data_IF_563856620128
#
_entry.id   IF_563856620128
#
_cell.length_a   1.000
_cell.length_b   1.000
_cell.length_c   1.000
_cell.angle_alpha   90.00
_cell.angle_beta   90.00
_cell.angle_gamma   90.00
#
_symmetry.space_group_name_H-M   'P 1'
#
loop_
_entity.id
_entity.type
_entity.pdbx_description
1 polymer ?
#
# COMPACT_ATOMS: atom_id res chain seq x y z
N UNK A 1 -21.90 -18.76 -7.49
CA UNK A 1 -20.82 -19.23 -7.56
C UNK A 1 -20.24 -19.99 -7.02
N UNK A 2 -20.13 -21.34 -7.74
CA UNK A 2 -19.98 -22.62 -6.82
C UNK A 2 -18.43 -22.78 -6.80
N UNK A 3 -18.39 -23.62 -5.68
CA UNK A 3 -16.70 -24.20 -5.39
C UNK A 3 -15.36 -24.30 -6.13
N UNK A 4 -15.93 -24.04 -7.53
CA UNK A 4 -14.72 -24.42 -8.34
C UNK A 4 -13.93 -23.17 -9.08
N UNK A 5 -14.20 -21.98 -8.69
CA UNK A 5 -13.51 -20.63 -8.82
C UNK A 5 -11.71 -20.40 -8.25
N UNK A 6 -11.50 -20.89 -7.05
CA UNK A 6 -10.65 -20.50 -6.56
C UNK A 6 -9.38 -21.06 -7.13
N UNK A 7 -8.17 -19.97 -7.07
CA UNK A 7 -6.91 -20.29 -8.14
C UNK A 7 -6.13 -21.79 -7.33
N UNK A 8 -6.12 -23.05 -7.88
CA UNK A 8 -5.10 -23.79 -7.46
C UNK A 8 -3.86 -23.32 -7.20
N UNK A 9 -3.24 -24.24 -5.91
CA UNK A 9 -2.16 -23.79 -5.38
C UNK A 9 -1.04 -24.72 -6.16
N UNK A 10 0.32 -24.21 -6.42
CA UNK A 10 0.88 -25.22 -6.86
C UNK A 10 1.50 -26.10 -5.74
N UNK A 11 1.26 -25.51 -4.71
CA UNK A 11 1.95 -26.33 -3.35
C UNK A 11 1.47 -26.15 -1.91
N UNK A 12 0.54 -26.50 -1.43
CA UNK A 12 -0.03 -26.74 -0.40
C UNK A 12 0.61 -28.00 0.74
N UNK A 13 0.90 -27.50 2.05
CA UNK A 13 0.70 -28.42 3.26
C UNK A 13 0.14 -28.20 4.35
N UNK A 14 -1.03 -29.00 4.50
CA UNK A 14 -1.87 -28.91 6.09
C UNK A 14 -2.86 -27.21 5.64
N UNK A 15 -2.71 -26.86 4.66
CA UNK A 15 -3.33 -25.47 4.35
C UNK A 15 -4.26 -25.77 3.02
N UNK A 16 -5.43 -25.10 3.08
CA UNK A 16 -6.75 -24.64 1.57
C UNK A 16 -6.61 -23.69 1.64
N UNK A 17 -6.80 -22.61 0.07
CA UNK A 17 -7.28 -21.72 -0.18
C UNK A 17 -9.42 -21.66 -0.02
N UNK A 18 -9.58 -20.73 0.78
CA UNK A 18 -10.77 -20.48 0.78
C UNK A 18 -11.38 -19.44 0.61
N UNK A 19 -10.63 -18.61 -0.36
CA UNK A 19 -10.91 -17.79 -0.87
C UNK A 19 -9.91 -16.77 -2.09
N UNK A 20 -10.31 -16.01 -2.68
CA UNK A 20 -9.78 -15.03 -3.53
C UNK A 20 -10.68 -13.42 -3.92
N UNK A 21 -9.48 -12.60 -3.57
CA UNK A 21 -10.13 -11.10 -4.23
C UNK A 21 -8.89 -10.80 -4.91
N UNK A 22 -9.17 -10.20 -6.00
CA UNK A 22 -8.26 -8.88 -6.62
C UNK A 22 -8.21 -7.99 -6.36
N UNK A 23 -8.61 -7.90 -5.10
CA UNK A 23 -8.48 -5.71 -4.02
C UNK A 23 -9.32 -5.31 -5.36
N UNK A 24 -10.20 -5.28 -6.37
CA UNK A 24 -11.14 -4.34 -7.01
C UNK A 24 -10.09 -3.94 -7.87
N UNK A 25 -9.59 -4.94 -8.70
CA UNK A 25 -8.72 -4.91 -9.78
C UNK A 25 -7.09 -4.58 -9.34
N UNK A 26 -6.62 -4.30 -8.29
CA UNK A 26 -5.29 -4.03 -7.68
C UNK A 26 -4.31 -5.14 -6.97
N UNK A 27 -3.96 -6.36 -7.96
CA UNK A 27 -3.64 -7.51 -7.19
C UNK A 27 -1.99 -7.19 -6.95
N UNK A 28 -2.15 -5.79 -6.78
CA UNK A 28 -0.18 -5.64 -6.34
C UNK A 28 -0.03 -5.20 -4.91
N UNK A 29 -0.96 -5.99 -4.12
CA UNK A 29 -1.05 -5.38 -2.39
C UNK A 29 1.12 -6.05 -1.90
N UNK A 30 1.28 -5.11 -1.11
CA UNK A 30 2.64 -5.66 -0.65
C UNK A 30 1.93 -5.62 0.88
N UNK A 31 1.85 -4.79 1.69
CA UNK A 31 1.68 -4.87 3.30
C UNK A 31 -0.42 -5.00 3.51
N UNK A 32 -0.49 -5.77 4.62
CA UNK A 32 -1.78 -5.91 5.16
C UNK A 32 -2.41 -5.77 6.39
N UNK A 33 -2.84 -4.68 7.20
CA UNK A 33 -3.24 -4.56 8.16
C UNK A 33 -4.88 -5.14 8.41
N UNK A 34 -5.12 -5.65 9.28
CA UNK A 34 -6.42 -6.05 9.94
C UNK A 34 -6.67 -5.10 10.87
N UNK A 35 -7.99 -4.63 10.78
CA UNK A 35 -8.93 -4.37 12.26
C UNK A 35 -9.98 -4.01 12.09
N UNK A 36 -11.06 -4.45 12.56
CA UNK A 36 -12.84 -4.27 13.10
C UNK A 36 -12.98 -5.30 11.82
N UNK A 37 -12.39 -6.30 11.09
CA UNK A 37 -13.44 -7.00 10.02
C UNK A 37 -12.47 -6.73 8.77
N UNK A 38 -11.70 -5.67 8.79
CA UNK A 38 -11.44 -4.99 7.41
C UNK A 38 -10.04 -4.83 7.54
N UNK A 39 -9.82 -5.28 6.20
CA UNK A 39 -8.12 -5.32 5.53
C UNK A 39 -7.93 -3.91 5.30
N UNK A 40 -6.52 -3.23 5.21
CA UNK A 40 -6.11 -2.20 4.68
C UNK A 40 -5.08 -2.44 4.35
N UNK A 41 -4.49 -2.59 2.83
CA UNK A 41 -3.92 -3.10 1.84
C UNK A 41 -3.30 -2.25 0.97
N UNK A 42 -1.81 -1.95 1.39
CA UNK A 42 -1.13 -0.92 0.77
C UNK A 42 -0.44 -1.70 -0.73
N UNK A 43 -0.35 -0.88 -2.07
CA UNK A 43 -0.02 -1.24 -3.08
C UNK A 43 1.06 -0.15 -3.52
N UNK A 44 1.79 -1.20 -4.47
CA UNK A 44 3.50 -0.98 -4.78
C UNK A 44 2.75 0.07 -6.49
N UNK A 45 2.26 -1.13 -7.54
CA UNK A 45 1.95 -0.54 -8.75
C UNK A 45 0.69 0.32 -8.77
N UNK A 46 -0.31 0.00 -7.78
CA UNK A 46 -1.62 0.68 -8.07
C UNK A 46 -1.43 2.16 -7.21
N UNK A 47 -0.81 1.88 -6.58
CA UNK A 47 -0.64 3.16 -5.31
C UNK A 47 -1.26 3.33 -4.49
N UNK A 48 -1.83 3.75 -3.24
CA UNK A 48 -2.30 4.09 -2.77
C UNK A 48 -2.69 2.72 -1.67
N UNK A 49 -3.78 2.55 -1.18
CA UNK A 49 -4.24 1.74 -0.44
C UNK A 49 -5.67 1.15 -0.02
N UNK A 50 -5.54 -0.23 -0.88
CA UNK A 50 -7.43 -0.59 -0.71
C UNK A 50 -7.88 -1.01 0.48
N UNK A 51 -8.94 -1.22 1.13
CA UNK A 51 -10.12 -1.30 2.07
C UNK A 51 -10.53 -2.72 1.47
N UNK A 52 -10.36 -3.82 2.43
CA UNK A 52 -11.71 -4.95 2.02
C UNK A 52 -12.17 -5.17 3.09
N UNK A 53 -13.48 -5.66 3.05
CA UNK A 53 -14.49 -6.06 3.95
C UNK A 53 -13.71 -7.84 3.88
N UNK A 54 -13.90 -7.96 5.36
CA UNK A 54 -13.16 -9.66 5.42
C UNK A 54 -13.94 -10.16 6.15
N UNK A 55 -15.28 -9.64 7.21
CA UNK A 55 -15.88 -10.27 8.08
C UNK A 55 -16.42 -11.69 7.70
N UNK A 56 -16.50 -11.81 6.23
CA UNK A 56 -16.84 -13.21 5.58
C UNK A 56 -15.49 -13.55 5.75
N UNK A 57 -14.58 -14.42 5.82
CA UNK A 57 -13.41 -14.84 5.27
C UNK A 57 -13.37 -15.44 3.98
N UNK A 58 -14.20 -16.54 3.56
CA UNK A 58 -14.99 -16.92 2.40
C UNK A 58 -15.21 -15.84 1.10
N UNK A 59 -15.44 -14.72 1.71
CA UNK A 59 -16.42 -14.17 1.11
C UNK A 59 -15.84 -12.28 0.89
N UNK A 60 -14.42 -12.02 0.73
CA UNK A 60 -13.29 -10.88 1.02
C UNK A 60 -14.32 -9.85 -0.02
N UNK A 61 -14.08 -8.83 0.11
CA UNK A 61 -14.57 -7.66 -0.41
C UNK A 61 -13.86 -6.17 -0.60
N UNK A 62 -13.41 -5.89 -1.49
CA UNK A 62 -12.74 -4.63 -2.20
C UNK A 62 -14.15 -3.78 -1.90
N UNK A 63 -14.29 -2.68 -1.01
CA UNK A 63 -15.60 -1.86 -0.57
C UNK A 63 -14.74 -0.50 -0.67
N UNK A 64 -13.25 -0.23 -0.42
CA UNK A 64 -12.58 1.26 -0.85
C UNK A 64 -11.35 1.17 -1.56
N UNK A 65 -11.04 2.32 -2.02
CA UNK A 65 -9.59 2.56 -2.44
C UNK A 65 -8.84 3.71 -2.09
N UNK A 66 -8.06 4.19 -1.44
CA UNK A 66 -7.77 5.53 -1.50
C UNK A 66 -6.34 5.89 -2.00
N UNK A 67 -6.10 6.53 -3.16
CA UNK A 67 -5.03 7.18 -3.59
C UNK A 67 -4.34 7.89 -3.08
N UNK A 68 -3.01 7.26 -3.41
CA UNK A 68 -1.73 8.05 -2.95
C UNK A 68 -1.90 9.45 -3.10
N UNK A 69 -1.06 10.49 -2.66
CA UNK A 69 -0.94 12.10 -3.51
C UNK A 69 -0.09 11.27 -4.75
N UNK A 70 0.26 12.72 -5.84
CA UNK A 70 1.43 12.33 -6.79
C UNK A 70 2.36 12.36 -6.60
N UNK A 71 3.22 11.69 -7.14
CA UNK A 71 4.56 10.84 -6.97
C UNK A 71 4.70 9.90 -6.09
N UNK A 72 3.98 9.74 -4.96
CA UNK A 72 3.53 8.83 -4.17
C UNK A 72 3.21 7.62 -4.16
N UNK A 73 3.47 6.45 -3.67
CA UNK A 73 3.28 5.14 -3.13
C UNK A 73 2.85 4.93 -1.29
N UNK A 74 2.18 4.31 -1.17
CA UNK A 74 1.59 3.53 -0.14
C UNK A 74 1.84 2.35 0.21
N UNK A 75 3.34 2.01 0.64
CA UNK A 75 3.73 0.52 0.57
C UNK A 75 3.56 -0.01 2.38
N UNK A 76 3.58 1.06 3.20
CA UNK A 76 3.75 0.89 4.43
C UNK A 76 2.29 1.27 5.32
N UNK A 77 1.80 0.23 6.39
CA UNK A 77 0.72 0.13 6.74
C UNK A 77 0.55 -0.04 8.30
N UNK A 78 0.59 0.74 8.81
CA UNK A 78 0.17 -0.28 10.88
C UNK A 78 -1.24 0.42 11.26
N UNK A 79 -1.77 -0.55 11.76
CA UNK A 79 -3.22 -0.13 12.62
C UNK A 79 -2.85 -0.33 13.94
N UNK A 80 -4.07 0.75 15.06
CA UNK A 80 -3.74 0.87 16.29
C UNK A 80 -4.85 1.29 16.52
N UNK A 81 -5.95 0.63 17.47
CA UNK A 81 -7.06 0.99 17.78
C UNK A 81 -7.86 1.56 16.52
N UNK A 82 -8.16 2.92 16.66
CA UNK A 82 -8.97 3.16 15.38
C UNK A 82 -8.49 4.32 14.64
N UNK A 83 -7.12 4.30 14.55
CA UNK A 83 -6.31 4.74 13.35
C UNK A 83 -5.43 3.81 12.73
N UNK A 84 -5.26 4.46 11.23
CA UNK A 84 -4.63 3.52 10.48
C UNK A 84 -3.14 4.76 10.51
N UNK A 85 -1.91 4.22 10.29
CA UNK A 85 -0.56 4.95 9.68
C UNK A 85 -0.22 4.77 8.44
N UNK A 86 0.14 5.56 7.71
CA UNK A 86 -0.06 5.40 6.20
C UNK A 86 1.11 6.08 6.11
N UNK A 87 2.28 5.88 5.38
CA UNK A 87 3.71 6.29 5.04
C UNK A 87 3.43 6.75 3.52
N UNK A 88 3.56 7.74 3.08
CA UNK A 88 3.83 8.77 1.99
C UNK A 88 5.52 8.46 1.71
N UNK A 89 5.89 7.81 1.15
CA UNK A 89 7.42 7.81 0.21
C UNK A 89 6.83 8.13 -1.52
N UNK A 90 8.15 8.32 -1.95
CA UNK A 90 8.78 8.78 -3.13
C UNK A 90 8.45 7.90 -4.05
N UNK A 91 7.72 7.51 -5.36
CA UNK A 91 7.61 6.44 -6.04
C UNK A 91 8.83 5.71 -6.65
N UNK A 92 9.82 5.52 -6.63
CA UNK A 92 10.94 5.17 -7.11
C UNK A 92 10.68 4.76 -8.17
N UNK A 93 9.25 3.50 -8.71
CA UNK A 93 9.53 3.04 -9.91
C UNK A 93 9.03 3.72 -11.07
N UNK A 94 7.74 4.99 -10.43
CA UNK A 94 7.84 5.71 -11.47
C UNK A 94 8.39 6.80 -11.72
N UNK A 95 9.73 6.78 -10.81
CA UNK A 95 10.83 7.66 -11.81
C UNK A 95 11.82 7.24 -12.19
N UNK A 96 11.82 7.79 -13.23
CA UNK A 96 12.95 7.67 -14.73
C UNK A 96 14.40 7.55 -14.11
N UNK A 97 14.83 8.15 -13.07
CA UNK A 97 16.28 7.68 -12.61
C UNK A 97 16.16 5.96 -12.24
N UNK A 98 14.85 4.89 -12.38
CA UNK A 98 14.99 4.10 -11.73
C UNK A 98 14.75 2.91 -12.52
N UNK A 99 14.00 3.03 -13.67
CA UNK A 99 13.88 2.62 -15.17
C UNK A 99 14.80 0.62 -14.96
N UNK A 100 16.18 0.46 -14.67
CA UNK A 100 17.10 0.04 -14.28
C UNK A 100 16.53 -0.94 -12.89
N UNK A 101 16.06 -1.79 -12.48
CA UNK A 101 15.45 -2.09 -11.45
C UNK A 101 17.13 -2.87 -10.54
N UNK A 102 17.89 -3.04 -11.33
CA UNK A 102 19.40 -3.61 -11.08
C UNK A 102 20.39 -2.44 -10.40
N UNK A 103 20.03 -1.16 -11.25
CA UNK A 103 20.65 -0.28 -10.33
C UNK A 103 19.98 0.62 -8.89
N UNK A 104 18.96 0.10 -9.17
CA UNK A 104 17.80 0.03 -7.08
C UNK A 104 18.51 -0.77 -6.30
N UNK A 105 18.52 -2.14 -6.28
CA UNK A 105 19.54 -2.71 -5.36
C UNK A 105 21.02 -2.80 -5.66
N UNK A 106 21.63 -2.24 -6.14
CA UNK A 106 23.16 -1.95 -6.55
C UNK A 106 23.95 -0.33 -5.56
N UNK A 107 23.47 0.36 -5.60
CA UNK A 107 23.48 1.68 -4.60
C UNK A 107 23.05 1.88 -3.75
N UNK A 108 24.02 2.78 -2.69
CA UNK A 108 23.31 3.19 -0.80
C UNK A 108 22.27 4.35 -1.22
N UNK A 109 20.86 3.66 -1.29
CA UNK A 109 19.52 4.54 -1.28
C UNK A 109 19.72 6.04 -1.24
N UNK A 110 20.39 6.60 -0.15
CA UNK A 110 20.64 7.98 -0.19
C UNK A 110 20.58 8.90 -1.37
N UNK A 111 21.62 8.23 -1.47
CA UNK A 111 22.36 8.97 -3.23
C UNK A 111 21.33 8.87 -4.49
N UNK A 112 21.09 7.33 -4.39
CA UNK A 112 19.87 7.01 -5.79
C UNK A 112 18.29 7.88 -5.55
N UNK A 113 18.02 7.99 -4.43
CA UNK A 113 16.62 8.52 -4.35
C UNK A 113 17.03 10.20 -4.43
N UNK A 114 17.91 10.37 -4.89
CA UNK A 114 18.03 12.24 -4.60
C UNK A 114 18.08 12.86 -3.57
N UNK A 115 18.21 12.22 -2.22
CA UNK A 115 18.19 12.85 -1.13
C UNK A 115 19.59 13.57 -0.28
N UNK A 116 20.11 13.29 -0.75
CA UNK A 116 21.65 13.23 -0.17
C UNK A 116 22.17 14.46 -1.18
N UNK A 117 22.00 14.92 -2.35
CA UNK A 117 21.80 16.43 -2.54
C UNK A 117 20.85 17.24 -3.21
N UNK A 118 21.27 18.39 -2.35
CA UNK A 118 19.72 19.43 -2.49
C UNK A 118 19.70 20.24 -3.92
N UNK A 119 19.23 19.07 -4.83
CA UNK A 119 18.70 19.53 -6.22
C UNK A 119 17.30 20.11 -5.51
N UNK A 120 17.53 21.45 -6.60
CA UNK A 120 16.40 22.72 -5.91
C UNK A 120 15.30 22.49 -6.73
N UNK A 121 15.03 21.03 -7.57
CA UNK A 121 13.85 20.75 -8.21
C UNK A 121 12.27 20.58 -7.72
N UNK A 122 11.49 21.65 -7.85
CA UNK A 122 10.25 21.58 -7.11
C UNK A 122 9.99 19.98 -6.76
N UNK A 123 10.01 19.50 -5.49
CA UNK A 123 9.54 18.40 -5.57
C UNK A 123 7.47 18.17 -5.31
N UNK A 124 7.80 16.84 -6.49
CA UNK A 124 6.57 16.63 -7.35
C UNK A 124 6.07 15.21 -6.33
N UNK A 125 6.49 14.69 -5.38
CA UNK A 125 5.98 13.70 -4.35
C UNK A 125 5.84 14.82 -2.65
N UNK A 126 4.71 13.62 -2.29
CA UNK A 126 4.67 13.74 -0.87
C UNK A 126 5.39 13.33 0.28
N UNK A 127 5.93 13.62 1.11
CA UNK A 127 6.62 12.53 1.70
C UNK A 127 5.89 12.81 3.64
N UNK A 128 5.96 11.76 3.91
CA UNK A 128 5.82 11.74 5.32
C UNK A 128 4.94 10.67 5.94
N UNK A 129 3.89 10.80 7.31
CA UNK A 129 3.05 9.79 7.58
C UNK A 129 1.70 10.50 7.69
N UNK A 130 1.29 9.94 7.15
CA UNK A 130 -0.36 10.22 7.40
C UNK A 130 -1.38 9.28 8.09
N UNK A 131 -1.77 9.98 8.94
CA UNK A 131 -2.87 9.39 9.85
C UNK A 131 -4.41 9.35 9.35
N UNK A 132 -5.34 8.22 9.57
CA UNK A 132 -6.92 8.01 8.90
C UNK A 132 -7.13 7.64 10.20
N UNK A 133 -8.60 8.47 10.33
CA UNK A 133 -9.48 7.87 11.40
C UNK A 133 -10.15 6.05 10.74
N UNK A 134 -10.01 5.03 11.32
CA UNK A 134 -10.97 3.94 10.76
C UNK A 134 -11.91 3.35 11.46
N UNK A 135 -12.44 4.36 12.47
CA UNK A 135 -13.75 4.48 13.18
C UNK A 135 -14.84 3.25 12.65
N UNK A 136 -14.76 4.08 11.19
CA UNK A 136 -15.77 3.64 10.60
C UNK A 136 -15.11 2.56 9.01
N UNK A 137 -14.95 1.58 9.48
CA UNK A 137 -13.51 1.11 8.79
C UNK A 137 -13.46 0.97 7.23
N UNK A 138 -15.09 1.14 6.56
CA UNK A 138 -15.04 0.78 5.11
C UNK A 138 -14.82 2.17 4.82
N UNK A 139 -14.79 3.81 5.34
CA UNK A 139 -14.54 4.97 4.96
C UNK A 139 -13.50 5.58 5.96
N UNK A 140 -12.34 5.22 5.91
CA UNK A 140 -10.98 6.11 6.02
C UNK A 140 -11.21 7.58 5.93
N UNK A 141 -10.91 8.30 6.89
CA UNK A 141 -10.56 9.72 7.24
C UNK A 141 -9.45 10.58 7.68
N UNK A 142 -8.47 10.91 6.80
CA UNK A 142 -7.66 11.45 7.25
C UNK A 142 -7.77 12.68 8.07
N UNK A 143 -7.14 12.06 9.39
CA UNK A 143 -7.14 13.31 10.62
C UNK A 143 -6.12 13.92 10.86
N UNK A 144 -4.78 13.53 10.00
CA UNK A 144 -3.42 13.83 10.62
C UNK A 144 -1.94 14.01 9.39
N UNK A 145 -1.23 14.64 9.32
CA UNK A 145 0.14 14.23 8.20
C UNK A 145 1.30 15.18 9.08
N UNK A 146 1.67 14.38 9.14
CA UNK A 146 3.33 14.44 9.88
C UNK A 146 4.31 14.67 8.34
N UNK A 147 4.58 15.27 8.12
CA UNK A 147 5.84 15.80 6.73
C UNK A 147 7.26 15.38 7.03
N UNK A 148 7.86 14.78 6.57
CA UNK A 148 9.11 14.56 6.80
C UNK A 148 10.29 15.17 5.91
N UNK A 149 11.11 15.18 5.72
CA UNK A 149 12.18 15.66 4.51
C UNK A 149 12.35 14.75 3.62
N UNK A 150 13.25 14.15 2.29
CA UNK A 150 13.37 13.46 1.50
C UNK A 150 12.21 12.45 1.14
N UNK A 151 12.86 11.17 0.96
CA UNK A 151 11.89 10.05 0.43
C UNK A 151 10.74 9.84 0.84
N UNK A 152 10.72 9.94 2.06
CA UNK A 152 9.76 9.61 3.00
C UNK A 152 10.34 8.11 3.80
#
# INVERSE_FOLDING_TARGET
>A
MSATDLPQPDHARNMRVIAYCDQGGRPDGVQIMVHRGHAYIGHMFSKGFSVLDVRDPKRPRAVNYLAAPSGTWNIHLQTHDDLLLVINAKDMFAAAEFADEKAYYKGQLGKVVGTAEKRSAARDWTAGLAVYDISKPATPRRIGFMAVEGGG
#
